data_IF_697645775007
#
_entry.id   IF_697645775007
#
_cell.length_a   1.000
_cell.length_b   1.000
_cell.length_c   1.000
_cell.angle_alpha   90.00
_cell.angle_beta   90.00
_cell.angle_gamma   90.00
#
_symmetry.space_group_name_H-M   'P 1'
#
loop_
_entity.id
_entity.type
_entity.pdbx_description
1 polymer ?
#
# COMPACT_ATOMS: atom_id res chain seq x y z
N UNK A 1 -14.12 25.51 -6.91
CA UNK A 1 -15.42 25.51 -5.82
C UNK A 1 -14.65 25.48 -4.43
N UNK A 2 -15.01 25.64 -3.41
CA UNK A 2 -14.57 24.96 -2.01
C UNK A 2 -14.87 23.49 -1.92
N UNK A 3 -15.44 22.69 -2.75
CA UNK A 3 -15.82 21.65 -2.71
C UNK A 3 -14.72 20.89 -3.66
N UNK A 4 -14.04 21.05 -4.00
CA UNK A 4 -13.29 20.34 -5.49
C UNK A 4 -12.06 20.35 -4.22
N UNK A 5 -11.53 21.97 -3.90
CA UNK A 5 -10.37 21.22 -2.93
C UNK A 5 -10.47 20.49 -1.88
N UNK A 6 -11.45 20.43 -1.28
CA UNK A 6 -12.00 19.55 0.15
C UNK A 6 -11.86 18.08 -0.65
N UNK A 7 -11.95 17.79 -1.78
CA UNK A 7 -12.12 16.86 -2.12
C UNK A 7 -10.66 15.66 -3.11
N UNK A 8 -9.95 16.53 -3.30
CA UNK A 8 -8.69 16.52 -3.68
C UNK A 8 -7.91 15.97 -2.70
N UNK A 9 -7.96 16.83 -1.30
CA UNK A 9 -7.43 16.72 0.40
C UNK A 9 -7.90 15.07 0.85
N UNK A 10 -9.17 14.91 0.38
CA UNK A 10 -9.82 13.95 1.09
C UNK A 10 -9.44 12.75 0.26
N UNK A 11 -9.23 12.54 -0.54
CA UNK A 11 -8.61 11.95 -1.88
C UNK A 11 -6.58 11.58 -1.30
N UNK A 12 -6.07 12.85 -0.81
CA UNK A 12 -5.00 12.75 -1.18
C UNK A 12 -4.82 11.81 0.85
N UNK A 13 -5.35 12.18 1.43
CA UNK A 13 -5.66 11.60 3.01
C UNK A 13 -5.73 10.31 3.02
N UNK A 14 -6.69 9.72 2.02
CA UNK A 14 -7.21 8.55 2.04
C UNK A 14 -5.96 7.74 1.15
N UNK A 15 -5.72 8.20 0.36
CA UNK A 15 -4.37 7.39 -0.57
C UNK A 15 -3.24 7.41 0.26
N UNK A 16 -2.56 8.10 1.25
CA UNK A 16 -2.19 8.30 1.66
C UNK A 16 -1.88 7.04 3.13
N UNK A 17 -3.09 7.16 3.87
CA UNK A 17 -3.94 5.99 4.83
C UNK A 17 -3.41 4.66 4.26
N UNK A 18 -4.13 4.50 2.94
CA UNK A 18 -4.19 2.91 2.52
C UNK A 18 -3.01 2.24 1.94
N UNK A 19 -2.28 3.34 1.38
CA UNK A 19 -0.82 3.11 1.52
C UNK A 19 0.33 2.61 2.53
N UNK A 20 0.35 3.70 3.69
CA UNK A 20 0.64 3.09 5.08
C UNK A 20 -0.72 1.56 5.40
N UNK A 21 -1.64 1.58 5.49
CA UNK A 21 -2.08 0.63 6.05
C UNK A 21 -1.60 -0.65 5.04
N UNK A 22 -1.33 -0.66 3.86
CA UNK A 22 -0.75 -1.79 3.45
C UNK A 22 0.56 -2.19 3.30
N UNK A 23 1.59 -1.04 3.17
CA UNK A 23 2.81 -1.41 2.92
C UNK A 23 3.51 -1.48 4.86
N UNK A 24 2.76 -0.87 5.47
CA UNK A 24 3.59 -0.82 6.78
C UNK A 24 2.49 -2.00 7.74
N UNK A 25 1.87 -2.21 7.67
CA UNK A 25 1.07 -3.50 8.22
C UNK A 25 0.53 -4.47 7.74
N UNK A 26 -0.30 -4.49 6.50
CA UNK A 26 -0.62 -5.92 5.92
C UNK A 26 0.59 -6.50 5.42
N UNK A 27 0.99 -5.95 4.25
CA UNK A 27 2.57 -6.55 3.87
C UNK A 27 3.32 -7.37 5.01
N UNK A 28 3.68 -6.59 5.69
CA UNK A 28 4.39 -6.86 7.72
C UNK A 28 3.30 -8.52 7.84
N UNK A 29 2.64 -8.04 8.55
CA UNK A 29 1.77 -9.15 8.74
C UNK A 29 1.93 -10.29 8.17
N UNK A 30 1.62 -9.82 6.81
CA UNK A 30 1.77 -11.85 5.85
C UNK A 30 3.11 -12.34 5.53
N UNK A 31 4.82 -11.27 5.85
CA UNK A 31 5.57 -11.37 6.31
C UNK A 31 5.94 -12.08 7.15
N UNK A 32 5.51 -11.88 8.33
CA UNK A 32 5.10 -12.71 9.87
C UNK A 32 4.87 -13.97 9.55
N UNK A 33 2.94 -14.25 8.98
CA UNK A 33 3.02 -15.51 9.12
C UNK A 33 3.87 -16.34 8.38
N UNK A 34 4.33 -15.67 7.58
CA UNK A 34 4.89 -16.97 6.01
C UNK A 34 6.73 -17.04 7.12
N UNK A 35 6.44 -16.49 8.20
CA UNK A 35 7.98 -16.70 8.92
C UNK A 35 9.10 -16.33 8.05
N UNK A 36 8.89 -15.42 7.20
CA UNK A 36 9.62 -14.62 6.25
C UNK A 36 10.95 -13.31 6.90
N UNK A 37 12.07 -13.45 7.20
CA UNK A 37 12.82 -13.00 7.83
C UNK A 37 12.93 -11.35 7.83
N UNK A 38 12.79 -11.01 8.99
CA UNK A 38 13.00 -9.32 8.80
C UNK A 38 13.59 -8.36 8.06
N UNK A 39 12.88 -7.74 7.18
CA UNK A 39 13.45 -6.65 6.80
C UNK A 39 13.31 -5.35 6.36
N UNK A 40 14.28 -4.34 5.89
CA UNK A 40 13.73 -3.26 5.10
C UNK A 40 12.56 -3.11 4.19
N UNK A 41 11.77 -2.18 4.38
CA UNK A 41 10.75 -1.85 3.83
C UNK A 41 10.99 -2.20 2.33
N UNK A 42 12.04 -1.69 1.50
CA UNK A 42 12.15 -1.65 0.34
C UNK A 42 12.32 -3.34 0.09
N UNK A 43 12.86 -4.75 1.16
CA UNK A 43 12.46 -5.83 0.82
C UNK A 43 11.25 -6.21 1.04
N UNK A 44 10.14 -6.13 1.63
CA UNK A 44 8.91 -5.71 1.53
C UNK A 44 8.16 -5.30 0.20
N UNK A 45 8.97 -4.10 -0.10
CA UNK A 45 8.28 -3.79 -1.76
C UNK A 45 8.99 -4.87 -2.67
N UNK A 46 9.79 -5.41 -2.38
CA UNK A 46 10.45 -6.44 -3.95
C UNK A 46 9.25 -7.42 -3.65
N UNK A 47 9.14 -8.20 -2.16
CA UNK A 47 8.60 -9.41 -2.11
C UNK A 47 7.28 -9.13 -2.60
N UNK A 48 6.71 -7.90 -2.39
CA UNK A 48 5.12 -7.81 -3.14
C UNK A 48 5.33 -7.74 -4.71
N UNK A 49 6.08 -7.55 -5.35
CA UNK A 49 6.53 -7.52 -6.59
C UNK A 49 6.50 -8.93 -6.86
N UNK A 50 7.36 -9.83 -6.39
CA UNK A 50 7.49 -11.25 -6.37
C UNK A 50 6.39 -11.58 -6.06
N UNK A 51 5.67 -11.84 -5.20
CA UNK A 51 4.25 -12.28 -4.91
C UNK A 51 3.15 -11.49 -6.02
N UNK A 52 3.17 -11.00 -7.34
CA UNK A 52 2.44 -10.47 -8.16
C UNK A 52 1.08 -9.31 -7.83
N UNK A 53 1.50 -8.96 -6.89
CA UNK A 53 0.62 -7.70 -5.99
C UNK A 53 1.32 -6.48 -7.18
N UNK A 54 1.86 -6.29 -7.48
CA UNK A 54 2.46 -5.21 -8.25
C UNK A 54 3.22 -5.93 -9.63
N UNK A 55 2.83 -4.83 -10.36
CA UNK A 55 3.85 -5.69 -11.67
C UNK A 55 5.20 -5.43 -11.70
N UNK A 56 5.69 -4.19 -11.11
CA UNK A 56 6.58 -3.35 -10.80
C UNK A 56 7.17 -3.02 -9.25
N UNK A 57 8.28 -3.19 -8.44
CA UNK A 57 8.58 -2.61 -7.04
C UNK A 57 8.49 -1.24 -7.44
N UNK A 58 9.11 -0.75 -8.22
CA UNK A 58 8.80 0.78 -8.81
C UNK A 58 7.49 1.71 -8.07
N UNK A 59 6.62 0.94 -8.64
CA UNK A 59 5.40 1.32 -8.36
C UNK A 59 4.71 1.68 -6.85
N UNK A 60 5.08 0.89 -6.29
CA UNK A 60 5.09 0.85 -4.82
C UNK A 60 6.24 1.78 -3.83
N UNK A 61 7.57 1.94 -4.70
CA UNK A 61 8.45 2.63 -4.00
C UNK A 61 7.76 4.06 -4.30
N UNK A 62 7.18 4.51 -5.58
CA UNK A 62 6.37 5.37 -5.99
C UNK A 62 5.01 6.41 -5.26
N UNK A 63 4.48 5.23 -5.15
CA UNK A 63 3.21 5.57 -4.00
C UNK A 63 3.98 5.88 -2.81
N UNK A 64 4.70 5.01 -2.43
CA UNK A 64 5.52 5.40 -0.69
C UNK A 64 5.89 7.19 -0.58
N UNK A 65 6.78 7.58 -2.12
CA UNK A 65 7.12 8.68 -2.03
C UNK A 65 6.59 9.51 -1.97
N UNK A 66 5.38 9.92 -2.82
CA UNK A 66 4.06 10.12 -2.55
C UNK A 66 3.23 10.28 -1.29
N UNK A 67 3.33 9.29 -0.82
CA UNK A 67 3.05 9.30 0.86
C UNK A 67 3.46 10.26 1.34
N UNK A 68 4.75 10.13 1.35
CA UNK A 68 5.81 10.93 2.28
C UNK A 68 5.68 12.60 2.18
N UNK A 69 5.38 12.85 0.59
CA UNK A 69 5.30 14.39 -0.05
C UNK A 69 3.90 14.77 0.66
N UNK A 70 3.27 13.83 0.98
CA UNK A 70 1.49 14.58 1.50
C UNK A 70 1.77 14.48 2.63
N UNK A 71 2.57 13.96 3.72
CA UNK A 71 2.67 13.98 4.99
C UNK A 71 3.29 15.32 5.57
N UNK A 72 4.14 15.82 4.58
CA UNK A 72 5.17 16.95 4.54
C UNK A 72 4.69 17.94 3.85
N UNK A 73 4.31 19.02 5.02
CA UNK A 73 3.86 20.26 4.76
C UNK A 73 4.68 21.31 3.74
N UNK A 74 5.52 20.89 3.38
CA UNK A 74 6.92 21.45 2.02
C UNK A 74 6.37 21.84 0.80
N UNK A 75 4.34 21.48 0.98
CA UNK A 75 4.36 21.35 -0.62
C UNK A 75 3.10 22.02 -1.33
N UNK A 76 2.98 23.10 -0.17
CA UNK A 76 2.01 24.37 -0.59
C UNK A 76 2.12 24.85 -2.53
N UNK A 77 3.42 24.80 -2.66
CA UNK A 77 3.61 25.52 -3.96
C UNK A 77 3.67 24.33 -4.78
N UNK A 78 3.52 22.83 -4.51
CA UNK A 78 3.26 22.04 -5.32
C UNK A 78 1.90 20.91 -5.02
N UNK A 79 1.10 21.53 -4.62
CA UNK A 79 -0.21 20.87 -4.46
C UNK A 79 -1.15 20.17 -5.86
N UNK A 80 -0.80 20.80 -6.30
CA UNK A 80 -1.69 20.54 -8.57
C UNK A 80 -0.78 19.00 -8.26
N UNK A 81 0.59 19.60 -8.06
CA UNK A 81 1.49 18.32 -8.68
C UNK A 81 1.22 16.39 -7.97
N UNK A 82 1.10 17.03 -6.74
CA UNK A 82 0.72 15.91 -5.86
C UNK A 82 -0.80 15.75 -6.12
N UNK A 83 -1.55 16.31 -6.09
CA UNK A 83 -2.93 15.73 -6.51
C UNK A 83 -3.21 15.39 -7.85
N UNK A 84 -2.40 15.39 -8.86
CA UNK A 84 -2.42 14.48 -10.49
C UNK A 84 -1.49 13.40 -9.91
N UNK A 85 -0.70 13.18 -9.30
CA UNK A 85 -0.28 11.93 -9.00
C UNK A 85 -0.56 11.02 -7.98
N UNK A 86 -1.16 11.75 -7.08
CA UNK A 86 -2.27 10.95 -6.53
C UNK A 86 -3.22 10.08 -7.32
N UNK A 87 -3.96 10.97 -8.14
CA UNK A 87 -5.12 10.75 -9.14
C UNK A 87 -4.39 9.41 -9.80
N UNK A 88 -3.26 10.02 -10.49
CA UNK A 88 -2.42 8.65 -11.22
C UNK A 88 -1.92 7.76 -10.64
N UNK A 89 -1.96 7.15 -9.20
CA UNK A 89 -1.00 6.50 -8.86
C UNK A 89 -2.25 5.50 -8.02
N UNK A 90 -3.47 6.28 -7.81
CA UNK A 90 -5.01 5.74 -7.07
C UNK A 90 -5.06 3.95 -7.69
N UNK A 91 -5.44 4.22 -9.08
CA UNK A 91 -6.07 3.08 -9.58
C UNK A 91 -4.77 1.92 -9.50
N UNK A 92 -3.73 2.08 -9.43
CA UNK A 92 -2.61 1.00 -9.14
C UNK A 92 -2.23 0.48 -7.26
N UNK A 93 -2.70 1.58 -6.49
CA UNK A 93 -2.97 1.32 -5.28
C UNK A 93 -3.88 0.82 -4.77
N UNK A 94 -5.29 0.77 -5.20
CA UNK A 94 -6.37 0.02 -5.27
C UNK A 94 -6.19 -1.45 -5.89
N UNK A 95 -5.64 -1.33 -7.13
CA UNK A 95 -5.28 -2.90 -7.84
C UNK A 95 -4.66 -3.79 -7.42
N UNK A 96 -3.49 -3.35 -5.72
CA UNK A 96 -2.88 -4.24 -5.01
C UNK A 96 -3.86 -4.95 -3.88
N UNK A 97 -4.66 -4.12 -3.17
CA UNK A 97 -5.96 -3.89 -2.20
C UNK A 97 -6.92 -5.67 -2.59
N UNK A 98 -6.61 -6.16 -3.82
CA UNK A 98 -7.91 -7.68 -3.45
C UNK A 98 -6.50 -8.36 -3.93
N UNK A 99 -5.87 -8.30 -4.52
CA UNK A 99 -4.88 -9.59 -4.23
C UNK A 99 -3.83 -9.63 -3.03
N UNK A 100 -3.54 -9.05 -1.83
CA UNK A 100 -3.23 -8.55 -0.67
C UNK A 100 -4.34 -9.29 0.02
N UNK A 101 -5.56 -9.15 -0.11
CA UNK A 101 -6.38 -9.59 0.70
C UNK A 101 -6.74 -11.43 0.36
N UNK A 102 -6.62 -11.48 -0.81
CA UNK A 102 -7.27 -12.68 -1.34
C UNK A 102 -5.60 -14.00 -0.97
N UNK A 103 -4.26 -13.50 -0.74
CA UNK A 103 -3.76 -13.98 -0.35
C UNK A 103 -3.37 -13.99 1.57
N UNK A 104 -3.93 -12.80 1.86
CA UNK A 104 -4.25 -13.25 3.46
C UNK A 104 -5.41 -14.17 3.75
N UNK A 105 -6.40 -14.49 3.04
CA UNK A 105 -6.93 -15.02 3.23
C UNK A 105 -6.87 -16.27 3.08
N UNK A 106 -5.65 -16.77 1.71
CA UNK A 106 -5.57 -18.36 2.09
C UNK A 106 -4.80 -18.47 2.85
N UNK A 107 -3.77 -17.61 3.37
CA UNK A 107 -2.89 -18.25 4.61
C UNK A 107 -3.92 -18.56 5.83
N UNK A 108 -4.91 -17.56 5.79
CA UNK A 108 -5.74 -17.82 7.06
C UNK A 108 -6.37 -18.77 6.91
N UNK A 109 -6.87 -19.31 5.57
CA UNK A 109 -7.26 -20.85 5.65
C UNK A 109 -6.46 -21.98 6.07
N UNK A 110 -5.38 -21.56 5.51
CA UNK A 110 -3.92 -22.75 5.57
C UNK A 110 -4.06 -23.41 7.34
N UNK A 111 -4.17 -22.13 7.77
CA UNK A 111 -3.32 -22.34 9.17
C UNK A 111 -4.57 -22.87 10.52
N UNK A 112 -5.95 -22.51 9.50
CA UNK A 112 -7.66 -23.23 10.40
C UNK A 112 -7.34 -24.47 10.23
N UNK A 113 -6.94 -24.61 8.81
CA UNK A 113 -6.90 -26.64 8.51
C UNK A 113 -5.66 -26.80 9.24
N UNK A 114 -4.65 -26.42 9.28
CA UNK A 114 -3.43 -27.12 10.44
C UNK A 114 -4.00 -27.23 11.68
N UNK A 115 -4.43 -26.36 12.93
CA UNK A 115 -5.22 -26.77 13.94
C UNK A 115 -6.26 -27.54 13.99
N UNK A 116 -7.36 -28.10 12.54
CA UNK A 116 -8.25 -29.14 12.96
C UNK A 116 -7.38 -30.73 12.55
N UNK A 117 -6.05 -30.87 11.91
CA UNK A 117 -5.77 -31.58 11.93
C UNK A 117 -5.12 -32.69 13.58
N UNK A 118 -5.12 -31.83 14.24
CA UNK A 118 -4.26 -32.11 15.84
C UNK A 118 -5.42 -32.48 16.63
#
# INVERSE_FOLDING_TARGET
>A
MPNELERLESLSSRFARLSDLLTQKMMRLIDELELTPDGTLLDRIQRAEKRGWVESASYLLQIRELRNLIAHEYAADRMSEIYQAVATLTPTLLAIVPKVIAHAQQLAQQYAQVGKNK
#
